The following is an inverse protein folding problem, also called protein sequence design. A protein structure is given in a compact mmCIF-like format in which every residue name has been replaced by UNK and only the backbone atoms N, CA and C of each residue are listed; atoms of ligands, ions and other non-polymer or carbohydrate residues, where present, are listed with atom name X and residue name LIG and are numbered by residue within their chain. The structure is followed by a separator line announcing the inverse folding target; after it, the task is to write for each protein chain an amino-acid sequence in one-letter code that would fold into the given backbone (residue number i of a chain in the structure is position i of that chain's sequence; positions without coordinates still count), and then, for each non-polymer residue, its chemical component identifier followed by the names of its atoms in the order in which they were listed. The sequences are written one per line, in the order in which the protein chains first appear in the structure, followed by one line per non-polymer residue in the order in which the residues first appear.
data_IF_138274351256
#
_entry.id   IF_138274351256
#
_cell.length_a   1.000
_cell.length_b   1.000
_cell.length_c   1.000
_cell.angle_alpha   90.00
_cell.angle_beta   90.00
_cell.angle_gamma   90.00
#
_symmetry.space_group_name_H-M   'P 1'
#
loop_
_entity.id
_entity.type
_entity.pdbx_description
1 polymer ?
#
# COMPACT_ATOMS: atom_id res chain seq x y z
N UNK A 1 5.94 26.94 1.19
CA UNK A 1 6.53 26.69 -0.42
C UNK A 1 5.29 25.66 -0.31
N UNK A 2 4.23 25.61 -0.79
CA UNK A 2 3.26 24.53 -0.93
C UNK A 2 3.86 22.98 -2.00
N UNK A 3 4.44 23.89 -3.29
CA UNK A 3 4.81 22.60 -3.92
C UNK A 3 5.84 21.84 -3.35
N UNK A 4 7.03 22.23 -3.12
CA UNK A 4 8.09 21.50 -2.15
C UNK A 4 7.13 20.65 -1.29
N UNK A 5 6.51 20.63 -0.44
CA UNK A 5 6.04 19.95 0.33
C UNK A 5 4.72 18.67 -0.51
N UNK A 6 4.33 18.86 -1.65
CA UNK A 6 3.79 17.79 -2.27
C UNK A 6 4.53 16.60 -2.69
N UNK A 7 5.99 16.60 -3.25
CA UNK A 7 6.50 15.92 -4.01
C UNK A 7 8.46 15.40 -3.10
N UNK A 8 8.42 16.72 -2.38
CA UNK A 8 9.87 16.47 -2.03
C UNK A 8 10.22 16.51 -0.77
N UNK A 9 9.00 16.11 0.02
CA UNK A 9 9.05 16.50 1.83
C UNK A 9 9.30 15.11 2.33
N UNK A 10 9.76 14.40 2.27
CA UNK A 10 10.05 12.89 3.34
C UNK A 10 8.47 12.24 3.95
N UNK A 11 8.44 13.97 5.09
CA UNK A 11 6.92 13.18 5.62
C UNK A 11 6.01 13.12 5.06
N UNK A 12 5.46 13.51 3.81
CA UNK A 12 4.69 14.04 3.12
C UNK A 12 4.35 12.66 1.99
N UNK A 13 5.41 12.76 1.62
CA UNK A 13 5.63 12.02 0.23
C UNK A 13 6.48 10.95 0.49
N UNK A 14 6.32 9.45 0.37
CA UNK A 14 7.24 8.14 0.17
C UNK A 14 6.75 7.45 -1.13
N UNK A 15 7.30 6.56 -1.99
CA UNK A 15 7.27 5.91 -2.74
C UNK A 15 8.04 4.66 -2.39
N UNK A 16 8.36 4.13 -1.33
CA UNK A 16 8.89 3.19 -0.73
C UNK A 16 9.90 2.91 -1.23
N UNK A 17 10.79 2.03 -0.79
CA UNK A 17 11.91 1.02 -1.58
C UNK A 17 11.70 0.45 -2.36
N UNK A 18 10.35 0.10 -2.76
CA UNK A 18 9.76 -0.66 -4.21
C UNK A 18 9.47 0.55 -5.11
N UNK A 19 8.91 1.50 -4.81
CA UNK A 19 8.50 2.50 -5.65
C UNK A 19 9.72 2.86 -6.07
N UNK A 20 10.63 3.11 -5.62
CA UNK A 20 12.22 3.91 -6.09
C UNK A 20 12.68 3.04 -7.15
N UNK A 21 12.84 1.56 -6.48
CA UNK A 21 13.39 0.30 -7.27
C UNK A 21 12.43 0.53 -9.01
N UNK A 22 11.11 0.61 -8.67
CA UNK A 22 10.52 0.48 -10.00
C UNK A 22 10.88 1.39 -10.76
N UNK A 23 11.10 2.68 -10.53
CA UNK A 23 11.16 3.92 -11.22
C UNK A 23 12.53 3.73 -12.00
N UNK A 24 13.37 3.45 -10.86
CA UNK A 24 15.06 3.27 -11.13
C UNK A 24 15.00 2.50 -12.79
N UNK A 25 14.64 0.97 -12.42
CA UNK A 25 13.88 0.01 -13.54
C UNK A 25 13.45 0.56 -14.44
N UNK A 26 12.78 1.24 -14.81
CA UNK A 26 12.09 1.52 -15.56
C UNK A 26 12.45 2.86 -16.54
N UNK A 27 13.38 3.54 -16.09
CA UNK A 27 14.18 4.95 -16.71
C UNK A 27 15.59 4.67 -16.82
N UNK A 28 15.78 3.35 -16.36
CA UNK A 28 17.24 3.14 -16.11
C UNK A 28 17.89 4.34 -15.22
N UNK A 29 17.51 4.48 -14.28
CA UNK A 29 18.23 5.34 -12.91
C UNK A 29 19.06 5.02 -12.03
N UNK A 30 20.29 5.85 -11.96
CA UNK A 30 20.98 5.09 -10.76
C UNK A 30 21.13 5.70 -9.61
N UNK A 31 19.32 5.71 -8.90
CA UNK A 31 19.37 6.74 -7.80
C UNK A 31 19.30 5.83 -6.57
N UNK A 32 19.75 5.77 -5.60
CA UNK A 32 20.21 5.03 -4.21
C UNK A 32 18.49 4.52 -4.08
N UNK A 33 18.25 3.27 -3.73
CA UNK A 33 16.65 2.48 -3.12
C UNK A 33 16.45 3.31 -1.52
N UNK A 34 17.34 4.05 -0.83
CA UNK A 34 17.15 4.79 0.24
C UNK A 34 16.63 5.85 0.03
N UNK A 35 16.75 6.69 -0.81
CA UNK A 35 15.93 7.69 -1.32
C UNK A 35 14.26 7.50 -2.40
N UNK A 36 13.70 7.95 -0.90
CA UNK A 36 12.03 7.82 -1.46
C UNK A 36 11.33 8.96 -2.05
N UNK A 37 12.07 10.01 -1.65
CA UNK A 37 11.22 11.30 -2.57
C UNK A 37 11.43 11.26 -3.88
N UNK A 38 10.54 11.84 -4.50
CA UNK A 38 10.77 12.39 -6.04
C UNK A 38 12.15 13.28 -6.05
N UNK A 39 12.92 12.93 -7.56
CA UNK A 39 13.63 14.11 -7.62
C UNK A 39 12.75 14.45 -8.51
N UNK A 40 14.32 15.60 -9.29
CA UNK A 40 13.60 16.21 -10.55
C UNK A 40 14.19 15.17 -11.50
N UNK A 41 15.13 14.78 -11.46
CA UNK A 41 15.34 13.95 -12.45
C UNK A 41 14.57 12.33 -12.70
N UNK A 42 13.50 11.98 -12.09
CA UNK A 42 12.49 11.47 -11.85
C UNK A 42 11.32 11.58 -12.81
N UNK A 43 11.18 13.30 -12.82
CA UNK A 43 9.85 13.51 -13.33
C UNK A 43 10.39 13.51 -14.65
N UNK A 44 11.92 14.39 -15.43
CA UNK A 44 12.22 14.43 -16.32
C UNK A 44 12.20 13.59 -17.31
N UNK A 45 12.48 12.28 -16.58
CA UNK A 45 12.50 10.48 -17.03
C UNK A 45 11.33 9.97 -17.30
N UNK A 46 10.15 10.22 -16.79
CA UNK A 46 8.72 10.19 -17.07
C UNK A 46 8.09 10.65 -17.82
N UNK A 47 8.72 12.37 -18.27
CA UNK A 47 7.92 13.10 -19.31
C UNK A 47 8.70 12.52 -20.66
N UNK A 48 9.83 12.39 -20.28
CA UNK A 48 10.51 11.76 -21.87
C UNK A 48 9.88 10.56 -22.33
N UNK A 49 9.82 9.28 -21.38
CA UNK A 49 9.45 8.56 -21.64
C UNK A 49 7.69 8.29 -22.18
N UNK A 50 6.90 9.33 -21.85
CA UNK A 50 5.31 9.64 -21.90
C UNK A 50 5.96 10.20 -23.17
N UNK A 51 6.44 11.23 -23.77
CA UNK A 51 6.76 11.58 -25.20
C UNK A 51 7.37 10.22 -26.03
N UNK A 52 7.90 9.67 -26.05
CA UNK A 52 8.73 8.85 -26.51
C UNK A 52 7.45 7.83 -26.67
N UNK A 53 6.98 6.99 -25.66
CA UNK A 53 5.94 6.29 -26.22
C UNK A 53 4.93 6.62 -26.93
N UNK A 54 4.07 8.38 -27.13
CA UNK A 54 3.66 8.41 -27.93
C UNK A 54 4.18 8.48 -29.71
N UNK A 55 5.68 9.01 -29.82
CA UNK A 55 6.24 8.93 -30.94
C UNK A 55 6.40 7.47 -31.35
N UNK A 56 5.85 6.35 -30.31
CA UNK A 56 6.35 5.15 -30.86
C UNK A 56 7.31 4.03 -30.10
N UNK A 57 8.02 5.17 -29.64
CA UNK A 57 9.57 4.56 -29.13
C UNK A 57 8.89 4.42 -27.43
N UNK A 58 8.74 2.76 -27.25
CA UNK A 58 8.26 2.04 -26.10
C UNK A 58 6.94 1.51 -25.87
N UNK A 59 7.52 1.03 -24.92
CA UNK A 59 5.58 -0.47 -24.92
C UNK A 59 4.64 0.49 -23.61
N UNK A 60 3.47 0.91 -23.81
CA UNK A 60 2.32 0.63 -22.80
C UNK A 60 2.69 -0.57 -21.75
N UNK A 61 2.62 0.01 -20.21
CA UNK A 61 2.83 -0.94 -19.73
C UNK A 61 1.20 -1.70 -19.12
N UNK A 62 1.29 -2.94 -19.31
CA UNK A 62 0.52 -3.67 -18.89
C UNK A 62 0.18 -4.06 -17.32
N UNK A 63 -1.09 -3.46 -16.65
CA UNK A 63 -1.86 -3.22 -15.86
C UNK A 63 -2.24 -4.35 -15.04
N UNK A 64 -2.49 -5.31 -15.58
CA UNK A 64 -2.89 -6.75 -15.32
C UNK A 64 -1.76 -7.91 -15.20
N UNK A 65 -0.33 -7.83 -15.36
CA UNK A 65 0.64 -7.80 -15.33
C UNK A 65 1.33 -8.20 -14.01
N UNK A 66 1.26 -9.48 -13.31
CA UNK A 66 1.46 -9.50 -11.68
C UNK A 66 3.11 -8.60 -11.64
N UNK A 67 3.58 -8.54 -12.44
CA UNK A 67 5.04 -7.67 -12.17
C UNK A 67 4.32 -6.21 -11.62
N UNK A 68 3.07 -5.67 -12.44
CA UNK A 68 2.47 -4.71 -12.13
C UNK A 68 1.90 -4.47 -10.45
N UNK A 69 1.50 -5.80 -10.13
CA UNK A 69 0.65 -5.81 -8.65
C UNK A 69 1.58 -6.55 -7.39
N UNK A 70 1.37 -5.90 -6.73
CA UNK A 70 2.09 -6.27 -5.84
C UNK A 70 1.29 -6.81 -4.36
N UNK A 71 1.57 -8.02 -3.85
CA UNK A 71 0.89 -8.79 -2.31
C UNK A 71 1.01 -8.01 -1.38
N UNK A 72 0.64 -7.29 -0.55
CA UNK A 72 0.51 -6.51 1.06
C UNK A 72 0.25 -7.80 1.70
N UNK A 73 1.17 -7.87 2.69
CA UNK A 73 0.68 -9.15 3.85
C UNK A 73 0.19 -7.86 4.97
N UNK A 74 -0.33 -9.17 6.23
CA UNK A 74 -1.18 -7.88 7.37
C UNK A 74 0.05 -7.31 8.20
N UNK A 75 1.12 -7.53 7.91
CA UNK A 75 2.48 -6.73 9.16
C UNK A 75 2.51 -5.50 8.02
N UNK A 76 2.42 -5.36 6.78
CA UNK A 76 2.56 -3.57 5.79
C UNK A 76 1.34 -3.04 6.51
N UNK A 77 0.10 -3.90 6.32
CA UNK A 77 -0.88 -3.10 6.42
C UNK A 77 -1.30 -2.19 7.89
N UNK A 78 -1.04 -3.12 8.99
CA UNK A 78 -0.72 -2.90 10.33
C UNK A 78 0.12 -1.71 10.64
N UNK A 79 1.58 -1.59 10.27
CA UNK A 79 2.88 -0.99 10.12
C UNK A 79 2.22 0.01 9.85
N UNK A 80 1.37 0.30 8.50
CA UNK A 80 0.83 1.48 8.00
C UNK A 80 0.41 2.20 8.41
N UNK A 81 -1.03 1.75 9.37
CA UNK A 81 -1.98 1.88 10.20
C UNK A 81 -1.17 2.57 11.39
N UNK A 82 -0.12 1.92 12.04
CA UNK A 82 0.44 1.93 13.42
C UNK A 82 1.23 3.30 12.82
N UNK A 83 1.80 3.38 11.94
CA UNK A 83 2.69 4.62 11.39
C UNK A 83 2.04 6.00 11.51
N UNK A 84 0.67 5.79 11.02
CA UNK A 84 -0.27 6.97 10.73
C UNK A 84 -0.69 7.53 13.22
N UNK A 85 -1.18 6.45 13.45
CA UNK A 85 -1.06 6.31 14.85
C UNK A 85 0.28 7.25 15.55
N UNK A 86 1.21 6.62 14.92
CA UNK A 86 2.60 7.29 15.92
C UNK A 86 2.69 9.00 15.63
N UNK A 87 2.41 8.87 13.81
CA UNK A 87 2.55 10.69 13.51
C UNK A 87 1.11 11.61 14.49
N UNK A 88 0.36 10.89 14.71
CA UNK A 88 -0.93 11.26 15.38
C UNK A 88 -0.67 12.25 16.86
N UNK A 89 0.37 11.05 18.17
CA UNK A 89 0.55 10.74 18.86
C UNK A 89 1.55 11.88 19.17
N UNK A 90 3.20 12.05 17.85
CA UNK A 90 3.92 12.72 17.87
C UNK A 90 2.92 14.44 18.06
N UNK A 91 2.24 14.65 17.60
CA UNK A 91 1.97 15.89 16.79
C UNK A 91 1.14 16.62 18.65
N UNK A 92 0.66 15.21 19.49
CA UNK A 92 -0.01 15.63 20.50
C UNK A 92 1.06 15.95 21.30
N UNK A 93 2.25 15.04 21.67
CA UNK A 93 3.56 15.58 22.08
C UNK A 93 3.84 16.55 22.04
N UNK A 94 4.39 17.20 21.22
CA UNK A 94 4.44 18.25 20.66
C UNK A 94 3.48 19.52 20.93
N UNK A 95 2.13 19.57 21.12
CA UNK A 95 1.60 19.97 21.35
C UNK A 95 0.94 20.52 22.98
N UNK A 96 1.21 19.12 23.74
CA UNK A 96 1.46 19.02 25.34
C UNK A 96 3.21 19.63 25.67
N UNK A 97 3.81 19.55 25.30
CA UNK A 97 5.04 20.26 25.13
C UNK A 97 5.50 21.43 25.74
N UNK A 98 4.50 22.36 23.96
CA UNK A 98 4.43 23.59 24.46
C UNK A 98 3.22 23.82 25.77
N UNK A 99 2.79 23.42 26.23
CA UNK A 99 1.21 23.72 27.14
C UNK A 99 2.08 23.43 28.61
N UNK A 100 3.21 22.91 29.09
CA UNK A 100 3.30 22.89 30.21
C UNK A 100 4.77 22.88 30.45
N UNK A 101 5.42 23.65 31.64
CA UNK A 101 6.10 23.88 32.02
C UNK A 101 7.32 22.32 32.70
N UNK A 102 8.49 22.75 31.80
CA UNK A 102 9.03 21.51 30.88
C UNK A 102 9.95 21.16 32.45
N UNK A 103 10.07 21.70 33.27
CA UNK A 103 10.63 21.05 34.47
C UNK A 103 10.07 20.44 35.48
N UNK A 104 8.68 20.00 35.30
CA UNK A 104 7.90 19.88 36.39
C UNK A 104 7.08 17.98 35.61
N UNK A 105 7.52 17.80 33.91
CA UNK A 105 6.90 17.19 33.21
C UNK A 105 7.60 15.65 33.10
N UNK A 106 7.19 14.45 33.56
CA UNK A 106 7.68 13.23 33.02
C UNK A 106 7.79 12.58 31.57
N UNK A 107 8.48 12.27 30.83
CA UNK A 107 8.59 11.62 29.98
C UNK A 107 6.92 10.71 29.59
N UNK A 108 6.36 9.82 30.48
CA UNK A 108 5.43 9.06 30.24
C UNK A 108 4.35 10.00 30.45
N UNK A 109 4.61 11.22 30.95
CA UNK A 109 2.68 12.27 31.19
C UNK A 109 2.48 12.50 30.00
N UNK A 110 3.66 12.35 28.96
CA UNK A 110 3.14 13.19 27.66
C UNK A 110 2.49 11.72 26.64
N UNK A 111 3.25 10.60 26.91
CA UNK A 111 2.61 9.38 26.13
C UNK A 111 0.95 8.60 26.48
N UNK A 112 0.40 9.41 25.49
CA UNK A 112 -0.70 8.50 25.19
C UNK A 112 -1.18 7.50 24.40
N UNK A 113 -1.21 6.47 25.20
CA UNK A 113 -1.33 4.83 24.76
C UNK A 113 -2.31 4.39 24.30
N UNK A 114 -3.67 5.07 24.60
CA UNK A 114 -5.04 4.98 24.21
C UNK A 114 -5.04 5.15 22.46
N UNK A 115 -4.39 6.56 22.35
CA UNK A 115 -4.40 6.67 20.39
C UNK A 115 -4.06 5.87 19.86
N UNK A 116 -2.92 5.06 20.03
CA UNK A 116 -2.46 4.05 19.54
C UNK A 116 -2.78 3.01 19.57
N UNK A 117 -3.35 1.91 20.85
CA UNK A 117 -4.57 1.27 20.75
C UNK A 117 -5.62 1.07 19.83
N UNK A 118 -6.70 2.45 19.70
CA UNK A 118 -7.87 2.62 19.03
C UNK A 118 -7.40 2.10 17.62
N UNK A 119 -5.70 2.76 17.02
CA UNK A 119 -6.05 2.85 15.53
C UNK A 119 -5.35 1.22 15.26
N UNK A 120 -5.30 0.43 15.98
CA UNK A 120 -4.79 -0.92 15.88
C UNK A 120 -6.12 -1.67 16.12
N UNK A 121 -7.21 -1.08 17.02
CA UNK A 121 -8.51 -1.76 17.05
C UNK A 121 -9.36 -2.02 16.12
N UNK A 122 -8.84 -0.47 15.39
CA UNK A 122 -10.03 0.11 14.67
C UNK A 122 -10.00 -0.92 12.96
N UNK A 123 -8.24 -1.09 13.13
CA UNK A 123 -7.87 -2.24 11.98
C UNK A 123 -8.54 -3.41 11.88
N UNK A 124 -8.67 -3.86 12.89
CA UNK A 124 -8.82 -5.36 13.29
C UNK A 124 -9.98 -5.57 13.28
N UNK A 125 -10.79 -4.68 13.64
CA UNK A 125 -12.41 -4.35 13.72
C UNK A 125 -13.51 -4.26 13.00
N UNK A 126 -12.66 -3.09 11.50
CA UNK A 126 -13.90 -2.61 11.04
C UNK A 126 -13.23 -2.82 9.41
N UNK A 127 -11.49 -2.77 9.18
CA UNK A 127 -10.96 -3.49 8.14
C UNK A 127 -11.68 -4.53 7.61
N UNK A 128 -12.31 -4.27 5.71
CA UNK A 128 -12.42 -5.41 4.97
C UNK A 128 -12.20 -6.88 4.73
N UNK A 129 -10.51 -6.74 5.12
CA UNK A 129 -9.78 -7.69 5.13
C UNK A 129 -9.49 -8.18 6.56
N UNK A 130 -10.43 -8.06 7.67
CA UNK A 130 -10.04 -8.83 9.07
C UNK A 130 -11.38 -9.02 9.14
N UNK A 131 -11.51 -10.66 8.46
CA UNK A 131 -12.76 -11.22 8.50
C UNK A 131 -12.83 -12.30 9.66
N UNK A 132 -13.87 -12.92 9.61
CA UNK A 132 -14.14 -14.03 10.54
C UNK A 132 -13.76 -15.27 9.27
N UNK A 133 -12.72 -15.97 10.56
CA UNK A 133 -12.58 -17.19 9.72
C UNK A 133 -13.10 -18.21 9.07
N UNK A 134 -12.96 -18.55 8.13
CA UNK A 134 -13.81 -20.55 7.91
C UNK A 134 -13.83 -21.41 8.31
N UNK A 135 -14.46 -21.60 9.15
CA UNK A 135 -13.86 -22.90 10.11
C UNK A 135 -14.89 -24.21 9.16
N UNK A 136 -15.06 -24.44 8.82
CA UNK A 136 -16.01 -25.30 8.21
C UNK A 136 -14.91 -26.47 8.11
N UNK A 137 -14.10 -26.98 7.84
CA UNK A 137 -13.42 -28.16 7.73
C UNK A 137 -11.70 -27.65 7.96
N UNK A 138 -11.05 -27.91 7.81
CA UNK A 138 -9.58 -27.69 7.73
C UNK A 138 -8.84 -27.20 6.88
N UNK A 139 -9.67 -27.68 5.34
CA UNK A 139 -8.92 -27.27 4.16
C UNK A 139 -9.49 -25.65 3.36
N UNK A 140 -10.72 -24.86 4.22
CA UNK A 140 -11.47 -23.68 4.17
C UNK A 140 -10.97 -23.04 4.96
N UNK A 141 -9.90 -23.46 5.89
CA UNK A 141 -9.39 -22.40 6.89
C UNK A 141 -7.87 -22.23 6.20
N UNK A 142 -7.29 -23.47 5.66
CA UNK A 142 -6.08 -23.56 4.91
C UNK A 142 -6.28 -22.50 3.54
N UNK A 143 -7.08 -22.74 2.90
CA UNK A 143 -7.58 -21.69 1.75
C UNK A 143 -8.23 -20.25 2.21
N UNK A 144 -8.42 -20.05 3.05
CA UNK A 144 -9.03 -18.80 3.72
C UNK A 144 -7.67 -17.93 3.92
N UNK A 145 -6.96 -18.52 4.75
CA UNK A 145 -5.10 -17.92 4.97
C UNK A 145 -3.95 -17.40 3.90
N UNK A 146 -4.57 -18.35 2.68
CA UNK A 146 -3.95 -18.48 1.50
C UNK A 146 -4.70 -17.29 0.72
N UNK A 147 -6.28 -16.52 1.09
CA UNK A 147 -6.70 -15.86 -0.29
C UNK A 147 -5.60 -14.37 -0.22
N UNK A 148 -5.89 -14.39 -1.51
CA UNK A 148 -5.37 -12.65 -1.68
C UNK A 148 -6.52 -11.93 -2.63
N UNK A 149 -6.52 -10.83 -1.82
CA UNK A 149 -7.81 -9.79 -2.31
C UNK A 149 -7.42 -8.38 -3.20
N UNK A 150 -8.14 -8.17 -4.29
CA UNK A 150 -7.52 -6.90 -5.02
C UNK A 150 -8.50 -5.82 -4.27
N UNK A 151 -9.75 -5.96 -3.68
CA UNK A 151 -10.57 -5.69 -2.56
C UNK A 151 -9.61 -5.21 -1.54
N UNK A 152 -10.39 -3.29 -1.10
CA UNK A 152 -9.50 -3.47 0.81
C UNK A 152 -9.32 -1.58 0.42
N UNK A 153 -8.26 -1.00 1.31
CA UNK A 153 -8.08 -0.42 1.36
C UNK A 153 -6.86 0.31 0.30
N UNK A 154 -6.98 1.06 -0.39
CA UNK A 154 -5.64 0.71 -1.51
C UNK A 154 -5.46 0.44 -3.23
N UNK A 155 -6.92 -0.74 -2.71
CA UNK A 155 -7.44 -1.73 -3.74
C UNK A 155 -8.35 -1.11 -4.57
N UNK A 156 -9.01 -2.00 -5.46
CA UNK A 156 -10.39 -1.99 -6.18
C UNK A 156 -11.29 -1.82 -5.79
N UNK A 157 -12.13 -1.12 -6.03
CA UNK A 157 -13.98 -1.60 -5.59
C UNK A 157 -14.43 -2.04 -6.73
N UNK A 158 -15.74 -3.06 -6.21
CA UNK A 158 -16.51 -3.88 -6.93
C UNK A 158 -17.18 -3.12 -8.18
N UNK A 159 -17.47 -1.84 -8.40
CA UNK A 159 -17.79 -1.07 -9.07
C UNK A 159 -17.44 -0.68 -10.18
N UNK A 160 -16.13 -0.55 -10.05
CA UNK A 160 -14.52 0.27 -10.35
C UNK A 160 -14.12 -1.23 -11.26
N UNK A 161 -14.14 -1.90 -10.65
CA UNK A 161 -13.92 -3.54 -11.32
C UNK A 161 -14.18 -4.11 -12.61
N UNK A 162 -13.85 -3.63 -13.76
CA UNK A 162 -14.25 -3.82 -15.05
C UNK A 162 -13.63 -5.69 -15.41
N UNK A 163 -14.06 -5.98 -16.47
CA UNK A 163 -13.73 -7.40 -17.01
C UNK A 163 -12.51 -7.68 -17.32
N UNK A 164 -11.38 -7.15 -17.23
CA UNK A 164 -10.19 -6.96 -17.74
C UNK A 164 -9.27 -7.45 -16.57
N UNK A 165 -9.99 -6.47 -14.78
CA UNK A 165 -8.92 -6.94 -13.82
C UNK A 165 -9.92 -8.34 -13.14
N UNK A 166 -10.50 -8.74 -13.87
CA UNK A 166 -11.15 -10.11 -13.29
C UNK A 166 -10.69 -11.55 -14.45
N UNK A 167 -10.10 -10.83 -15.35
CA UNK A 167 -9.56 -12.06 -16.12
C UNK A 167 -8.29 -12.98 -15.97
N UNK A 168 -8.06 -14.23 -16.54
CA UNK A 168 -7.18 -14.67 -15.99
C UNK A 168 -5.87 -14.42 -16.69
N UNK A 169 -4.90 -13.57 -16.33
CA UNK A 169 -3.49 -12.81 -16.88
C UNK A 169 -2.48 -14.63 -17.21
N UNK A 170 -1.67 -14.37 -18.18
CA UNK A 170 -0.82 -15.13 -18.32
C UNK A 170 0.36 -15.32 -17.44
N UNK A 171 0.44 -14.20 -16.59
CA UNK A 171 1.61 -13.97 -15.33
C UNK A 171 0.90 -14.88 -14.10
N UNK A 172 -0.25 -15.52 -14.39
CA UNK A 172 -1.05 -16.08 -13.16
C UNK A 172 -0.54 -17.37 -12.85
N UNK A 173 0.44 -17.84 -14.22
CA UNK A 173 0.41 -19.51 -14.03
C UNK A 173 1.40 -19.73 -12.95
N UNK A 174 1.26 -20.55 -11.95
CA UNK A 174 2.42 -21.20 -10.96
C UNK A 174 2.35 -20.15 -9.82
N UNK A 175 1.16 -19.16 -9.24
CA UNK A 175 1.44 -17.86 -8.61
C UNK A 175 -0.15 -17.91 -7.74
N UNK A 176 -1.11 -18.10 -8.79
CA UNK A 176 -2.03 -17.55 -8.41
C UNK A 176 -3.32 -18.67 -9.03
N UNK A 177 -4.30 -19.03 -8.31
CA UNK A 177 -5.37 -20.34 -8.73
C UNK A 177 -5.91 -20.06 -9.60
N UNK A 178 -5.92 -20.07 -10.81
CA UNK A 178 -7.01 -19.36 -11.93
C UNK A 178 -8.28 -19.93 -11.89
N UNK A 179 -8.51 -20.94 -11.21
CA UNK A 179 -10.29 -21.69 -10.91
C UNK A 179 -10.46 -21.39 -9.72
N UNK A 180 -9.43 -21.20 -8.58
CA UNK A 180 -10.26 -20.92 -7.14
C UNK A 180 -10.48 -19.56 -6.79
N UNK A 181 -11.57 -19.27 -7.29
CA UNK A 181 -12.30 -17.91 -6.75
C UNK A 181 -14.18 -17.82 -6.85
N UNK A 182 -14.70 -17.14 -5.88
CA UNK A 182 -15.96 -17.13 -5.66
C UNK A 182 -16.43 -16.89 -6.79
N UNK A 183 -17.82 -17.53 -6.99
CA UNK A 183 -18.95 -17.38 -8.26
C UNK A 183 -19.33 -15.69 -7.62
N UNK A 184 -19.76 -15.29 -9.29
CA UNK A 184 -21.08 -14.06 -8.80
C UNK A 184 -20.22 -12.49 -8.79
N UNK A 185 -20.55 -11.77 -7.90
CA UNK A 185 -19.69 -10.64 -8.16
C UNK A 185 -18.30 -9.83 -7.92
N UNK A 186 -17.67 -10.76 -6.97
CA UNK A 186 -16.75 -11.08 -6.38
C UNK A 186 -15.26 -11.75 -7.45
N UNK A 187 -15.60 -12.56 -8.80
CA UNK A 187 -15.11 -13.28 -9.66
C UNK A 187 -13.69 -12.41 -9.95
N UNK A 188 -12.59 -13.25 -9.83
CA UNK A 188 -11.76 -12.72 -10.12
C UNK A 188 -10.54 -11.46 -9.35
N UNK A 189 -11.93 -10.79 -8.75
CA UNK A 189 -11.29 -10.05 -7.56
C UNK A 189 -10.88 -10.63 -6.01
N UNK A 190 -11.01 -12.12 -6.25
CA UNK A 190 -10.52 -12.98 -4.80
C UNK A 190 -10.34 -14.09 -5.28
N UNK A 191 -8.99 -14.58 -5.05
CA UNK A 191 -8.33 -15.88 -5.79
C UNK A 191 -7.27 -16.70 -4.11
N UNK A 192 -7.11 -17.62 -4.60
CA UNK A 192 -6.30 -18.47 -3.70
C UNK A 192 -4.84 -18.22 -3.95
N UNK A 193 -3.62 -18.79 -3.94
CA UNK A 193 -2.33 -18.93 -4.16
C UNK A 193 -1.93 -20.70 -3.68
#
# INVERSE_FOLDING_TARGET
NLFNSLFFDSERYDLSAVGRMKINAKHGLDISEEFTVLTKEDILAVVKYIIAVKDGSGEVDDIDSLGNRRVRAVGELVENQFRLGLVRMERAIIERMNAVEIDTVMPHDLINSKALMSVVREFFGTSQLSQFMDQTNPLAEVTHKRRLSALGPGGLTRERAGFEVRDVHPSHYGRICPIETPEGQNIGLINST
#
